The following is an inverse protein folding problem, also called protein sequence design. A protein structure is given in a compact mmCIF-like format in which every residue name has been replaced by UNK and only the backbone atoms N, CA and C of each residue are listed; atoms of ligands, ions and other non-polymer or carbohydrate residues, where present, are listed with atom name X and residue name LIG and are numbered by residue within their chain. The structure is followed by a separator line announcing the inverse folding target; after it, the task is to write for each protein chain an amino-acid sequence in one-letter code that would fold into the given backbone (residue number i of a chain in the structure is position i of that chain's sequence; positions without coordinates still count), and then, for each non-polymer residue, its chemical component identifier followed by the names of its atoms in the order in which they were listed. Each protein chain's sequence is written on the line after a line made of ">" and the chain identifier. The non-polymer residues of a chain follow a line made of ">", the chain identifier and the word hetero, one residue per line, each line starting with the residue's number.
data_IF_143772665860
#
_entry.id   IF_143772665860
#
_cell.length_a   1.000
_cell.length_b   1.000
_cell.length_c   1.000
_cell.angle_alpha   90.00
_cell.angle_beta   90.00
_cell.angle_gamma   90.00
#
_symmetry.space_group_name_H-M   'P 1'
#
loop_
_entity.id
_entity.type
_entity.pdbx_description
1 polymer ?
#
# COMPACT_ATOMS: atom_id res chain seq x y z
N UNK A 1 17.28 -10.43 -1.23
CA UNK A 1 17.70 -8.90 -1.10
C UNK A 1 16.49 -8.38 -0.40
N UNK A 2 16.69 -7.45 0.05
CA UNK A 2 15.98 -6.95 1.47
C UNK A 2 15.16 -6.37 1.20
N UNK A 3 14.01 -5.79 1.69
CA UNK A 3 12.77 -4.78 1.51
C UNK A 3 13.19 -3.62 1.33
N UNK A 4 14.19 -3.37 2.60
CA UNK A 4 14.94 -1.94 2.46
C UNK A 4 16.03 -1.83 1.34
N UNK A 5 16.52 -2.63 0.50
CA UNK A 5 17.29 -2.96 -0.73
C UNK A 5 16.44 -2.36 -1.65
N UNK A 6 15.27 -2.53 -1.86
CA UNK A 6 14.33 -1.82 -3.24
C UNK A 6 13.44 -0.68 -2.54
N UNK A 7 12.54 -0.56 -1.03
CA UNK A 7 11.41 0.28 -0.79
C UNK A 7 12.35 1.78 -1.34
N UNK A 8 10.54 2.52 -1.28
CA UNK A 8 11.19 3.65 -1.17
C UNK A 8 11.01 4.35 -0.15
N UNK A 9 12.25 5.28 0.72
CA UNK A 9 12.64 5.35 1.79
C UNK A 9 11.65 6.60 2.42
N UNK A 10 11.78 8.24 1.34
CA UNK A 10 10.62 9.33 1.47
C UNK A 10 9.52 9.01 1.39
N UNK A 11 8.98 8.81 2.43
CA UNK A 11 7.30 8.46 2.42
C UNK A 11 6.62 9.58 2.53
N UNK A 12 5.92 10.13 2.37
CA UNK A 12 4.91 11.10 2.69
C UNK A 12 3.73 10.02 3.62
N UNK A 13 3.36 11.00 4.74
CA UNK A 13 2.05 10.33 5.89
C UNK A 13 1.44 11.28 6.11
N UNK A 14 0.07 10.63 6.86
CA UNK A 14 -0.74 11.38 7.29
C UNK A 14 -1.29 11.31 8.89
N UNK A 15 -2.05 12.08 9.87
CA UNK A 15 -1.77 11.87 10.93
C UNK A 15 -3.75 11.44 10.98
N UNK A 16 -4.10 10.44 12.28
CA UNK A 16 -5.44 9.91 12.34
C UNK A 16 -6.14 11.48 12.12
N UNK A 17 -5.75 11.90 13.19
CA UNK A 17 -6.75 13.26 13.23
C UNK A 17 -6.99 14.08 12.47
N UNK A 18 -6.01 13.73 10.92
CA UNK A 18 -5.99 15.24 9.63
C UNK A 18 -7.57 14.91 9.26
N UNK A 19 -7.72 15.83 8.28
CA UNK A 19 -9.01 15.48 7.86
C UNK A 19 -8.45 15.02 6.17
N UNK A 20 -9.74 14.84 4.93
CA UNK A 20 -9.46 13.94 3.91
C UNK A 20 -8.79 15.04 2.73
N UNK A 21 -9.49 16.39 2.97
CA UNK A 21 -8.44 17.45 2.12
C UNK A 21 -6.97 17.59 2.45
N UNK A 22 -6.43 17.24 3.46
CA UNK A 22 -4.70 17.60 3.86
C UNK A 22 -4.58 15.86 3.56
N UNK A 23 -5.17 14.78 3.82
CA UNK A 23 -4.72 13.97 2.80
C UNK A 23 -4.66 14.05 1.29
N UNK A 24 -5.62 14.50 0.78
CA UNK A 24 -5.68 14.21 -0.90
C UNK A 24 -4.69 15.61 -1.04
N UNK A 25 -4.25 16.50 -0.73
CA UNK A 25 -3.15 17.51 -1.39
C UNK A 25 -2.02 16.89 -1.08
N UNK A 26 -1.79 15.82 0.23
CA UNK A 26 -0.82 15.35 0.57
C UNK A 26 -0.37 14.41 -0.70
N UNK A 27 -1.27 13.41 -0.89
CA UNK A 27 -1.48 12.68 -2.18
C UNK A 27 -1.09 13.45 -3.60
N UNK A 28 -1.48 14.11 -4.02
CA UNK A 28 -1.16 15.34 -5.07
C UNK A 28 0.17 15.59 -5.16
N UNK A 29 0.33 16.37 -3.84
CA UNK A 29 2.01 16.98 -3.55
C UNK A 29 3.02 16.20 -4.03
N UNK A 30 2.32 15.00 -3.55
CA UNK A 30 3.66 13.89 -3.22
C UNK A 30 3.47 12.53 -4.69
N UNK A 31 2.54 12.92 -5.42
CA UNK A 31 2.37 12.09 -7.12
C UNK A 31 1.95 10.46 -6.64
N UNK A 32 1.91 10.65 -5.12
CA UNK A 32 1.06 9.05 -4.80
C UNK A 32 -0.70 9.16 -4.67
N UNK A 33 -1.03 7.35 -4.34
CA UNK A 33 -2.39 6.97 -4.29
C UNK A 33 -2.64 6.29 -2.49
N UNK A 34 -1.76 6.38 -2.28
CA UNK A 34 -1.76 5.99 -0.55
C UNK A 34 -0.89 6.78 0.27
N UNK A 35 -1.43 6.67 1.51
CA UNK A 35 -0.30 7.85 2.56
C UNK A 35 -0.92 6.43 3.73
N UNK A 36 0.57 6.27 3.74
CA UNK A 36 0.27 5.65 5.51
C UNK A 36 -0.31 6.47 6.71
N UNK A 37 -1.17 6.35 7.47
CA UNK A 37 -1.40 6.97 8.73
C UNK A 37 -0.76 6.53 9.79
N UNK A 38 -0.06 7.53 10.27
CA UNK A 38 0.95 7.36 11.82
C UNK A 38 0.13 8.35 12.75
N UNK A 39 0.45 7.39 13.83
CA UNK A 39 0.22 8.07 15.07
C UNK A 39 0.89 8.90 15.67
N UNK A 40 0.72 9.10 17.11
CA UNK A 40 1.77 10.35 17.91
C UNK A 40 3.44 9.31 18.35
N UNK A 41 3.14 8.39 17.95
CA UNK A 41 4.36 7.63 18.82
C UNK A 41 5.23 7.35 17.74
N UNK A 42 4.84 7.78 16.00
CA UNK A 42 5.07 7.29 15.30
C UNK A 42 5.21 5.45 14.45
N UNK A 43 3.76 5.50 15.02
CA UNK A 43 3.88 4.03 14.51
C UNK A 43 2.69 4.08 13.28
N UNK A 44 2.95 3.17 12.77
CA UNK A 44 1.88 3.01 11.48
C UNK A 44 0.72 2.33 12.04
N UNK A 45 -0.53 3.13 12.00
CA UNK A 45 -1.87 2.32 12.43
C UNK A 45 -2.99 1.90 11.43
N UNK A 46 -2.74 2.98 10.17
CA UNK A 46 -3.33 2.58 9.23
C UNK A 46 -2.68 2.78 7.99
N UNK A 47 -3.94 3.11 6.80
CA UNK A 47 -3.44 2.80 5.21
C UNK A 47 -4.89 3.69 4.95
N UNK A 48 -4.65 4.76 3.88
CA UNK A 48 -5.43 5.48 3.17
C UNK A 48 -5.28 5.61 1.66
N UNK A 49 -6.17 5.33 0.79
CA UNK A 49 -6.04 5.57 -0.60
C UNK A 49 -7.09 6.52 -1.16
N UNK A 50 -6.44 7.03 -2.01
CA UNK A 50 -7.59 7.58 -3.08
C UNK A 50 -9.08 7.38 -3.41
N UNK A 51 -9.06 5.85 -3.61
CA UNK A 51 -9.98 5.75 -3.47
C UNK A 51 -11.17 5.78 -2.69
N UNK A 52 -10.16 5.09 -1.00
CA UNK A 52 -11.27 5.01 0.05
C UNK A 52 -11.73 6.92 0.54
N UNK A 53 -11.13 7.95 -0.15
CA UNK A 53 -11.04 9.17 -0.01
C UNK A 53 -12.64 9.57 -0.96
N UNK A 54 -12.36 8.75 -1.95
CA UNK A 54 -13.47 8.78 -3.42
C UNK A 54 -14.79 8.26 -2.55
N UNK A 55 -14.49 7.25 -2.42
CA UNK A 55 -15.98 6.28 -2.02
C UNK A 55 -16.55 6.81 -0.87
N UNK A 56 -15.51 7.70 0.22
CA UNK A 56 -16.07 8.08 1.81
C UNK A 56 -16.64 9.08 1.05
N UNK A 57 -16.39 9.70 0.38
CA UNK A 57 -17.15 11.84 0.14
C UNK A 57 -18.15 11.11 -0.62
N UNK A 58 -18.39 10.36 -1.77
CA UNK A 58 -19.31 10.18 -2.84
C UNK A 58 -20.28 9.27 -2.04
N UNK A 59 -20.33 8.68 -1.07
CA UNK A 59 -21.39 7.47 0.05
C UNK A 59 -21.80 8.78 0.67
N UNK A 60 -20.90 9.57 1.41
CA UNK A 60 -21.39 9.72 2.81
C UNK A 60 -22.14 11.38 2.48
N UNK A 61 -21.68 11.78 1.52
CA UNK A 61 -22.29 13.29 1.01
C UNK A 61 -21.52 14.12 1.69
N UNK A 62 -19.96 13.96 2.31
CA UNK A 62 -19.44 15.08 3.48
C UNK A 62 -18.21 15.56 2.68
N UNK A 63 -18.00 16.85 3.47
CA UNK A 63 -17.06 17.23 2.75
C UNK A 63 -15.75 16.80 3.23
N UNK A 64 -14.87 17.41 2.20
CA UNK A 64 -12.99 16.46 2.57
C UNK A 64 -12.98 17.54 3.63
N UNK A 65 -12.81 18.50 3.70
CA UNK A 65 -12.31 19.25 5.16
C UNK A 65 -13.02 19.01 6.75
N UNK A 66 -14.28 18.23 6.87
CA UNK A 66 -15.25 17.81 7.85
C UNK A 66 -15.13 16.44 8.41
N UNK A 67 -14.54 15.74 7.35
CA UNK A 67 -14.02 14.25 7.47
C UNK A 67 -12.79 13.80 7.78
N UNK A 68 -12.54 13.24 9.07
CA UNK A 68 -11.13 12.42 9.45
C UNK A 68 -10.58 11.24 8.54
N UNK A 69 -9.32 11.46 8.61
CA UNK A 69 -8.87 10.29 8.07
C UNK A 69 -9.13 8.91 8.99
N UNK A 70 -9.02 9.04 10.50
CA UNK A 70 -9.67 7.94 11.18
C UNK A 70 -11.11 7.10 10.99
N UNK A 71 -11.61 8.65 10.32
CA UNK A 71 -13.32 7.70 10.13
C UNK A 71 -13.47 6.96 8.87
N UNK A 72 -12.02 6.81 7.67
CA UNK A 72 -11.98 6.28 6.69
C UNK A 72 -11.48 5.15 6.76
N UNK A 73 -10.02 5.36 6.80
CA UNK A 73 -8.86 4.63 7.36
C UNK A 73 -8.79 3.34 8.65
N UNK A 74 -9.81 2.65 8.75
CA UNK A 74 -9.79 1.63 9.83
C UNK A 74 -9.87 0.36 9.65
N UNK A 75 -9.37 -0.12 8.54
CA UNK A 75 -8.94 -1.45 7.95
C UNK A 75 -7.55 -1.44 8.61
N UNK A 76 -7.34 -2.80 9.47
CA UNK A 76 -6.27 -3.43 9.08
C UNK A 76 -5.30 -3.71 8.74
N UNK A 77 -4.10 -2.89 8.81
CA UNK A 77 -3.05 -2.59 8.03
C UNK A 77 -2.06 -3.95 7.68
N UNK A 78 -1.84 -3.99 6.39
CA UNK A 78 -0.87 -4.94 6.39
C UNK A 78 0.87 -4.47 6.68
N UNK A 79 1.83 -5.10 6.84
CA UNK A 79 2.83 -4.35 7.26
C UNK A 79 3.97 -5.13 6.28
N UNK A 80 5.58 -4.79 6.21
CA UNK A 80 6.35 -5.27 6.22
C UNK A 80 7.51 -4.95 6.87
N UNK A 81 8.39 -5.45 7.48
CA UNK A 81 9.95 -5.00 8.29
C UNK A 81 11.03 -4.74 7.04
N UNK A 82 11.55 -3.65 7.29
CA UNK A 82 12.91 -3.25 6.27
C UNK A 82 13.70 -4.62 5.90
N UNK A 83 13.81 -5.30 7.19
CA UNK A 83 14.55 -6.56 6.99
C UNK A 83 14.16 -8.36 6.55
N UNK A 84 12.91 -8.08 6.25
CA UNK A 84 12.49 -8.78 5.44
C UNK A 84 13.29 -9.26 4.00
N UNK A 85 13.12 -10.56 3.62
CA UNK A 85 12.92 -10.85 2.31
C UNK A 85 11.60 -10.59 1.38
N UNK A 86 12.37 -10.16 0.48
CA UNK A 86 11.75 -9.18 -0.66
C UNK A 86 10.76 -10.61 -1.26
N UNK A 87 10.34 -11.91 -1.11
CA UNK A 87 9.71 -12.76 -1.43
C UNK A 87 8.55 -12.75 -0.71
N UNK A 88 9.07 -13.06 0.63
CA UNK A 88 8.13 -12.49 1.52
C UNK A 88 7.49 -12.11 1.68
N UNK A 89 7.70 -10.26 1.43
CA UNK A 89 6.87 -9.17 1.31
C UNK A 89 5.59 -9.51 -0.03
N UNK A 90 6.54 -9.98 -1.20
CA UNK A 90 5.47 -10.37 -2.28
C UNK A 90 4.18 -11.20 -2.29
N UNK A 91 4.74 -12.15 -1.29
CA UNK A 91 3.77 -13.31 -0.73
C UNK A 91 2.40 -13.28 0.58
N UNK A 92 2.60 -11.96 1.30
CA UNK A 92 2.24 -10.79 1.69
C UNK A 92 1.29 -9.79 1.17
N UNK A 93 1.86 -9.42 -0.13
CA UNK A 93 0.71 -8.65 -1.17
C UNK A 93 0.03 -9.74 -1.91
N UNK A 94 0.12 -10.69 -2.07
CA UNK A 94 -0.37 -11.77 -2.69
C UNK A 94 -1.84 -12.27 -1.63
N UNK A 95 -1.40 -12.92 -0.72
CA UNK A 95 -2.31 -12.99 0.53
C UNK A 95 -3.53 -12.09 0.63
N UNK A 96 -2.97 -10.67 1.00
CA UNK A 96 -3.68 -9.33 1.15
C UNK A 96 -4.54 -8.75 0.14
N UNK A 97 -3.75 -9.33 -0.84
CA UNK A 97 -4.32 -8.74 -1.90
C UNK A 97 -4.09 -7.26 -2.45
N UNK A 98 -2.74 -6.48 -1.87
CA UNK A 98 -2.35 -4.97 -1.81
C UNK A 98 -1.05 -4.88 -3.01
N UNK A 99 -1.15 -4.10 -3.32
CA UNK A 99 -0.24 -3.23 -4.30
C UNK A 99 1.04 -2.62 -3.77
N UNK A 100 1.00 -2.33 -2.33
CA UNK A 100 1.62 -1.57 -1.05
C UNK A 100 1.86 -2.19 0.05
N UNK A 101 3.10 -2.09 0.28
CA UNK A 101 3.16 -2.27 1.94
C UNK A 101 3.99 -1.22 2.92
N UNK A 102 3.74 -0.35 3.15
CA UNK A 102 4.55 0.23 4.04
C UNK A 102 5.21 -0.45 4.87
N UNK A 103 6.42 0.17 4.99
CA UNK A 103 7.68 -0.54 6.05
C UNK A 103 8.04 -0.05 7.04
N UNK A 104 8.46 -1.02 7.96
CA UNK A 104 8.34 -0.44 9.19
C UNK A 104 9.62 -1.03 10.00
N UNK A 105 10.45 -0.23 11.07
CA UNK A 105 11.18 -0.71 11.62
C UNK A 105 11.02 -1.49 13.03
N UNK A 106 11.56 -2.41 13.75
CA UNK A 106 11.30 -3.17 14.78
C UNK A 106 10.72 -2.47 15.96
N UNK A 107 10.63 -1.10 15.92
CA UNK A 107 9.89 -0.18 16.52
C UNK A 107 8.31 0.09 16.19
N UNK A 108 7.92 -0.27 15.20
CA UNK A 108 6.91 -0.32 14.20
C UNK A 108 6.68 1.12 13.64
N UNK A 109 7.79 1.83 14.04
CA UNK A 109 8.09 3.31 13.16
C UNK A 109 8.33 3.02 11.69
N UNK A 110 7.50 3.88 10.91
CA UNK A 110 7.68 4.10 9.55
C UNK A 110 8.79 4.41 8.78
N UNK A 111 9.48 3.38 7.91
CA UNK A 111 11.12 4.04 7.91
C UNK A 111 10.85 3.85 6.04
N UNK A 112 9.85 3.07 5.46
CA UNK A 112 9.76 3.17 3.80
C UNK A 112 8.25 2.39 3.31
N UNK A 113 7.87 3.03 1.73
CA UNK A 113 6.96 2.18 1.48
C UNK A 113 7.75 0.95 0.29
N UNK A 114 6.77 -0.12 0.30
CA UNK A 114 7.17 -0.58 -0.81
C UNK A 114 5.88 -1.01 -1.67
N UNK A 115 6.62 -0.69 -2.71
CA UNK A 115 5.39 -1.35 -3.88
C UNK A 115 5.65 -2.69 -4.84
N UNK A 116 4.60 -2.96 -5.54
CA UNK A 116 4.95 -3.58 -6.48
C UNK A 116 6.17 -3.46 -7.84
N UNK A 117 5.70 -2.04 -7.94
CA UNK A 117 6.50 -0.79 -9.36
C UNK A 117 7.99 -1.29 -8.79
N UNK A 118 7.99 -1.03 -7.17
CA UNK A 118 9.50 -1.60 -6.90
C UNK A 118 9.95 -2.48 -7.56
N UNK A 119 9.61 -3.28 -6.89
CA UNK A 119 9.94 -4.87 -7.23
C UNK A 119 10.21 -5.19 -8.09
N UNK A 120 9.34 -4.51 -9.34
CA UNK A 120 9.27 -5.03 -10.61
C UNK A 120 10.43 -4.17 -10.88
N UNK A 121 11.18 -3.00 -10.99
CA UNK A 121 12.16 -2.66 -10.92
C UNK A 121 13.54 -3.24 -10.96
N UNK A 122 13.60 -4.09 -9.49
CA UNK A 122 14.80 -4.91 -9.26
C UNK A 122 14.14 -6.35 -9.45
N UNK A 123 13.25 -6.99 -10.53
CA UNK A 123 13.70 -7.89 -10.88
C UNK A 123 14.06 -8.32 -11.96
N UNK A 124 14.72 -9.67 -12.02
CA UNK A 124 15.76 -10.25 -13.34
C UNK A 124 14.82 -11.25 -13.57
N UNK A 125 15.24 -11.60 -14.96
CA UNK A 125 14.82 -12.65 -15.51
C UNK A 125 15.71 -14.22 -15.20
N UNK A 126 15.14 -14.99 -15.37
CA UNK A 126 15.39 -16.76 -15.54
C UNK A 126 16.45 -17.09 -16.20
N UNK A 127 18.02 -16.87 -15.72
CA UNK A 127 19.01 -17.38 -16.11
C UNK A 127 20.20 -15.96 -16.27
N UNK A 128 19.53 -14.61 -16.24
CA UNK A 128 20.59 -13.64 -15.87
C UNK A 128 21.71 -14.01 -14.57
N UNK A 129 21.23 -14.83 -13.63
CA UNK A 129 21.78 -15.57 -12.75
C UNK A 129 21.00 -16.75 -12.21
N UNK A 130 22.17 -18.00 -11.88
CA UNK A 130 21.65 -19.31 -11.37
C UNK A 130 20.34 -19.05 -10.54
N UNK A 131 20.09 -17.95 -9.78
CA UNK A 131 18.86 -17.77 -9.18
C UNK A 131 18.76 -15.88 -8.71
N UNK A 132 17.88 -15.54 -9.19
CA UNK A 132 17.92 -14.43 -9.28
C UNK A 132 16.61 -14.15 -7.38
N UNK A 133 17.44 -12.83 -6.85
CA UNK A 133 16.79 -12.62 -5.57
C UNK A 133 14.84 -12.36 -6.18
N UNK A 134 14.33 -11.89 -6.94
CA UNK A 134 13.02 -11.84 -7.40
C UNK A 134 13.02 -12.04 -8.66
N UNK A 135 12.25 -12.70 -9.86
CA UNK A 135 11.97 -12.88 -10.95
C UNK A 135 10.88 -12.20 -11.25
N UNK A 136 10.98 -11.86 -12.45
CA UNK A 136 9.55 -11.21 -13.38
C UNK A 136 8.35 -12.12 -12.95
N UNK A 137 8.59 -13.69 -13.33
CA UNK A 137 7.47 -14.43 -12.44
C UNK A 137 7.06 -14.75 -11.56
N UNK A 138 7.55 -14.44 -10.09
CA UNK A 138 7.54 -14.35 -9.04
C UNK A 138 6.72 -12.62 -8.87
N UNK A 139 6.76 -11.75 -9.92
CA UNK A 139 6.00 -10.58 -9.87
C UNK A 139 4.85 -10.69 -10.53
N UNK A 140 4.72 -11.61 -11.47
CA UNK A 140 3.26 -11.54 -12.44
C UNK A 140 2.88 -12.83 -11.86
N UNK A 141 3.01 -13.68 -10.93
CA UNK A 141 2.52 -14.54 -9.94
C UNK A 141 1.39 -13.59 -8.89
N UNK A 142 2.28 -12.55 -8.16
CA UNK A 142 1.25 -11.41 -7.50
C UNK A 142 0.94 -10.88 -7.56
N UNK A 143 1.06 -10.37 -8.85
CA UNK A 143 -0.50 -9.59 -9.42
C UNK A 143 -1.61 -9.86 -10.06
N UNK A 144 -1.29 -11.65 -10.56
CA UNK A 144 -2.41 -12.29 -11.12
C UNK A 144 -3.12 -12.46 -9.22
N UNK A 145 -2.47 -12.73 -8.35
CA UNK A 145 -2.98 -13.00 -6.99
C UNK A 145 -3.76 -12.23 -6.77
N UNK A 146 -3.31 -10.61 -6.65
CA UNK A 146 -3.62 -9.42 -6.72
C UNK A 146 -5.16 -9.16 -6.72
N UNK A 147 -5.17 -9.43 -8.29
CA UNK A 147 -5.95 -9.26 -9.56
C UNK A 147 -7.27 -9.69 -9.63
N UNK A 148 -7.19 -11.22 -9.02
CA UNK A 148 -8.23 -12.40 -9.26
C UNK A 148 -9.20 -11.61 -8.18
N UNK A 149 -9.61 -10.87 -7.50
CA UNK A 149 -10.29 -10.08 -6.78
C UNK A 149 -11.50 -9.81 -7.39
N UNK A 150 -10.98 -8.89 -9.25
CA UNK A 150 -11.61 -8.04 -9.35
C UNK A 150 -12.69 -8.97 -10.57
N UNK A 151 -12.11 -10.07 -10.76
CA UNK A 151 -13.21 -10.55 -11.67
C UNK A 151 -14.53 -11.54 -10.63
N UNK A 152 -14.10 -11.47 -9.44
CA UNK A 152 -15.40 -12.05 -8.31
C UNK A 152 -16.34 -10.75 -7.97
N UNK A 153 -16.26 -9.65 -7.91
CA UNK A 153 -16.71 -8.56 -8.12
C UNK A 153 -17.32 -7.81 -9.24
N UNK A 154 -17.14 -8.25 -10.35
CA UNK A 154 -18.35 -8.15 -11.49
C UNK A 154 -19.06 -8.90 -11.75
N UNK A 155 -19.30 -9.63 -10.69
CA UNK A 155 -20.83 -10.80 -10.78
C UNK A 155 -21.96 -9.45 -9.83
N UNK A 156 -21.30 -8.86 -9.65
CA UNK A 156 -22.79 -8.19 -8.73
C UNK A 156 -23.73 -7.63 -9.95
N UNK A 157 -25.19 -8.24 -9.72
CA UNK A 157 -26.00 -7.60 -10.19
C UNK A 157 -25.99 -5.99 -10.49
N UNK A 158 -26.15 -5.43 -11.89
CA UNK A 158 -27.12 -4.24 -11.57
C UNK A 158 -28.33 -3.52 -10.61
N UNK A 159 -27.66 -2.59 -10.07
CA UNK A 159 -29.06 -2.38 -9.02
C UNK A 159 -30.26 -1.39 -9.73
N UNK A 160 -31.00 -1.96 -9.98
CA UNK A 160 -32.24 -1.38 -10.67
C UNK A 160 -32.87 -0.82 -9.94
#
# INVERSE_FOLDING_TARGET
>A
MRVQDVMTKTVASCRPAANLAVATALMWEHNCGLLPVVNDQGKVTAVITDRDICIALGTRNQRACDTKVSDVANRPVVLCHADDDLRSALKNMAADRVRRLPVVNQAGGLVGILSLDDVTLAARHHGDTDRPPVSFEDVMNTLRAIDQRSSRAANLRPAS
#
